data_IF_408863392401
#
_entry.id   IF_408863392401
#
_cell.length_a   1.000
_cell.length_b   1.000
_cell.length_c   1.000
_cell.angle_alpha   90.00
_cell.angle_beta   90.00
_cell.angle_gamma   90.00
#
_symmetry.space_group_name_H-M   'P 1'
#
loop_
_entity.id
_entity.type
_entity.pdbx_description
1 polymer ?
#
# COMPACT_ATOMS: atom_id res chain seq x y z
N UNK A 1 -2.60 -4.12 -10.84
CA UNK A 1 -2.51 -5.49 -9.85
C UNK A 1 -0.77 -5.61 -9.66
N UNK A 2 -0.32 -6.41 -9.11
CA UNK A 2 0.96 -7.15 -8.54
C UNK A 2 1.10 -8.20 -9.65
N UNK A 3 0.05 -8.42 -10.80
CA UNK A 3 0.33 -9.91 -11.60
C UNK A 3 0.69 -11.16 -10.75
N UNK A 4 0.52 -11.30 -9.60
CA UNK A 4 -0.15 -12.30 -9.19
C UNK A 4 -0.93 -12.99 -9.66
N UNK A 5 -0.46 -14.43 -9.64
CA UNK A 5 -1.91 -15.59 -10.26
C UNK A 5 -2.84 -15.95 -9.52
N UNK A 6 -2.96 -15.50 -8.27
CA UNK A 6 -4.01 -15.50 -7.11
C UNK A 6 -4.71 -14.37 -7.46
N UNK A 7 -4.49 -13.56 -7.83
CA UNK A 7 -5.32 -12.10 -7.84
C UNK A 7 -5.77 -11.96 -9.60
N UNK A 8 -5.68 -12.89 -10.45
CA UNK A 8 -6.23 -13.29 -11.65
C UNK A 8 -7.08 -13.99 -12.08
N UNK A 9 -8.59 -13.65 -11.83
CA UNK A 9 -9.47 -14.82 -12.18
C UNK A 9 -9.73 -14.48 -13.14
N UNK A 10 -10.92 -15.04 -14.27
CA UNK A 10 -11.81 -14.74 -14.94
C UNK A 10 -13.01 -14.18 -14.68
N UNK A 11 -13.49 -14.39 -13.13
CA UNK A 11 -14.64 -13.84 -13.08
C UNK A 11 -14.14 -12.04 -12.52
N UNK A 12 -13.21 -12.03 -12.04
CA UNK A 12 -12.74 -10.19 -11.67
C UNK A 12 -12.31 -10.04 -13.05
N UNK A 13 -11.95 -10.71 -13.86
CA UNK A 13 -11.55 -9.52 -15.28
C UNK A 13 -13.05 -9.42 -15.99
N UNK A 14 -14.02 -10.59 -15.71
CA UNK A 14 -15.30 -9.83 -16.40
C UNK A 14 -15.84 -8.84 -15.88
N UNK A 15 -15.97 -8.92 -14.52
CA UNK A 15 -16.52 -7.76 -14.17
C UNK A 15 -15.86 -6.98 -14.44
N UNK A 16 -14.70 -6.34 -14.07
CA UNK A 16 -13.45 -5.31 -14.61
C UNK A 16 -14.18 -4.75 -16.24
N UNK A 17 -14.43 -5.42 -16.86
CA UNK A 17 -14.94 -5.61 -18.12
C UNK A 17 -16.55 -4.70 -18.47
N UNK A 18 -17.40 -5.66 -17.77
CA UNK A 18 -18.43 -5.36 -17.89
C UNK A 18 -18.97 -3.86 -17.10
N UNK A 19 -17.98 -3.54 -16.01
CA UNK A 19 -18.19 -2.27 -15.45
C UNK A 19 -17.39 -0.88 -16.04
N UNK A 20 -16.45 -1.28 -17.38
CA UNK A 20 -15.70 -0.15 -17.50
C UNK A 20 -14.55 -0.14 -17.17
N UNK A 21 -14.09 -0.86 -16.29
CA UNK A 21 -13.23 -0.67 -15.13
C UNK A 21 -11.41 -0.88 -15.92
N UNK A 22 -10.78 -0.48 -16.20
CA UNK A 22 -9.59 -0.64 -16.79
C UNK A 22 -8.98 -1.34 -15.57
N UNK A 23 -8.30 -2.17 -15.65
CA UNK A 23 -6.88 -2.63 -14.76
C UNK A 23 -5.85 -2.43 -15.21
N UNK A 24 -4.60 -1.71 -14.99
CA UNK A 24 -3.16 -1.74 -14.86
C UNK A 24 -2.46 -3.20 -14.18
N UNK A 25 -1.86 -3.39 -15.25
CA UNK A 25 -0.84 -4.59 -14.48
C UNK A 25 0.69 -3.48 -14.61
N UNK A 26 1.65 -4.02 -13.65
CA UNK A 26 2.90 -3.75 -13.55
C UNK A 26 4.17 -4.97 -13.60
N UNK A 27 5.13 -4.89 -14.82
CA UNK A 27 6.10 -5.24 -14.78
C UNK A 27 6.30 -6.42 -13.54
N UNK A 28 6.81 -7.58 -14.08
CA UNK A 28 7.28 -8.53 -12.57
C UNK A 28 8.36 -7.27 -12.07
N UNK A 29 8.58 -7.82 -10.45
CA UNK A 29 9.61 -7.25 -9.74
C UNK A 29 10.15 -5.86 -9.63
N UNK A 30 8.77 -5.37 -10.06
CA UNK A 30 9.32 -3.53 -9.95
C UNK A 30 8.56 -2.85 -9.06
N UNK A 31 7.60 -3.77 -7.90
CA UNK A 31 6.35 -2.90 -6.92
C UNK A 31 7.29 -1.82 -6.32
N UNK A 32 8.92 -1.79 -6.17
CA UNK A 32 9.21 -1.26 -5.25
C UNK A 32 9.46 0.38 -6.04
N UNK A 33 8.98 0.19 -7.68
CA UNK A 33 9.00 1.68 -8.86
C UNK A 33 7.79 1.83 -9.07
N UNK A 34 7.08 1.07 -9.08
CA UNK A 34 5.52 1.25 -9.54
C UNK A 34 4.24 0.86 -8.92
N UNK A 35 4.07 0.53 -7.76
CA UNK A 35 3.49 0.53 -6.98
C UNK A 35 3.28 1.57 -5.79
N UNK A 36 2.43 3.18 -5.86
CA UNK A 36 2.39 3.83 -5.24
C UNK A 36 2.32 3.68 -3.90
N UNK A 37 1.70 2.30 -3.53
CA UNK A 37 1.21 1.98 -1.80
C UNK A 37 3.03 1.53 -1.39
N UNK A 38 3.30 1.14 -1.88
CA UNK A 38 4.89 0.11 -1.53
C UNK A 38 5.72 1.58 -1.37
N UNK A 39 5.69 2.56 -2.38
CA UNK A 39 6.65 3.40 -2.20
C UNK A 39 6.32 4.74 -1.20
N UNK A 40 5.03 4.76 -0.93
CA UNK A 40 4.94 5.97 -0.36
C UNK A 40 3.90 5.82 1.02
N UNK A 41 3.16 4.37 1.16
CA UNK A 41 2.49 4.72 2.31
C UNK A 41 2.75 3.31 3.08
N UNK A 42 2.86 2.48 2.87
CA UNK A 42 3.58 1.34 3.56
C UNK A 42 4.45 1.40 4.50
N UNK A 43 5.58 1.99 3.87
CA UNK A 43 6.64 2.82 5.02
C UNK A 43 6.43 3.58 6.55
N UNK A 44 5.59 4.51 5.63
CA UNK A 44 4.66 5.58 7.57
C UNK A 44 3.89 4.53 7.89
N UNK A 45 2.60 3.65 7.52
CA UNK A 45 1.65 2.96 8.07
C UNK A 45 2.95 2.16 9.11
N UNK A 46 3.89 1.31 8.40
CA UNK A 46 4.45 0.67 9.50
C UNK A 46 5.03 0.91 10.35
N UNK A 47 5.94 2.17 10.12
CA UNK A 47 6.14 3.70 11.30
C UNK A 47 4.93 3.64 12.64
N UNK A 48 3.96 4.34 11.74
CA UNK A 48 2.94 4.73 13.01
C UNK A 48 2.43 3.41 13.42
N UNK A 49 2.18 2.17 12.89
CA UNK A 49 2.04 0.94 13.66
C UNK A 49 3.06 0.41 14.50
N UNK A 50 3.88 0.60 14.62
CA UNK A 50 5.07 0.08 15.77
C UNK A 50 5.01 1.37 16.92
N UNK A 51 4.68 2.79 16.52
CA UNK A 51 4.39 3.61 17.64
C UNK A 51 3.45 3.05 18.59
N UNK A 52 2.06 2.68 17.52
CA UNK A 52 0.97 2.61 18.60
C UNK A 52 1.53 1.52 19.30
N UNK A 53 1.85 0.14 18.60
CA UNK A 53 1.75 -0.78 19.28
C UNK A 53 3.22 -0.90 20.16
N UNK A 54 4.30 0.00 20.34
CA UNK A 54 4.96 0.39 21.91
C UNK A 54 4.24 1.05 22.53
N UNK A 55 3.29 2.04 22.43
CA UNK A 55 2.50 2.56 23.07
C UNK A 55 1.59 1.72 23.75
N UNK A 56 0.96 1.08 23.38
CA UNK A 56 0.20 -0.43 23.84
C UNK A 56 0.71 -1.41 24.81
N UNK A 57 1.75 -1.49 24.20
CA UNK A 57 2.63 -2.45 25.39
C UNK A 57 3.43 -1.76 26.42
N UNK A 58 3.79 -0.63 26.46
CA UNK A 58 4.00 0.24 27.23
C UNK A 58 3.03 0.61 28.67
N UNK A 59 1.24 0.10 27.86
CA UNK A 59 0.56 0.66 28.89
C UNK A 59 0.03 -0.86 29.09
N UNK A 60 0.24 -2.16 28.79
CA UNK A 60 0.01 -3.40 28.84
C UNK A 60 1.36 -4.15 29.91
N UNK A 61 1.67 -3.78 30.47
CA UNK A 61 2.57 -4.76 31.19
C UNK A 61 2.08 -6.53 31.11
N UNK A 62 3.06 -7.01 30.82
CA UNK A 62 3.10 -8.46 30.51
C UNK A 62 2.22 -9.58 29.96
N UNK A 63 1.81 -8.31 29.55
CA UNK A 63 0.56 -9.04 27.84
C UNK A 63 1.31 -9.30 26.75
N UNK A 64 0.68 -9.33 25.89
CA UNK A 64 0.84 -9.29 24.31
C UNK A 64 0.02 -9.16 23.03
N UNK A 65 0.63 -8.42 21.82
CA UNK A 65 -0.11 -8.06 20.96
C UNK A 65 -0.79 -9.03 20.40
N UNK A 66 -1.64 -9.61 20.36
CA UNK A 66 -1.99 -10.92 19.47
C UNK A 66 -3.01 -10.32 18.42
N UNK A 67 -3.79 -11.13 17.51
CA UNK A 67 -4.37 -10.63 16.35
C UNK A 67 -5.68 -9.74 16.83
N UNK A 68 -5.95 -10.02 17.87
CA UNK A 68 -7.55 -8.70 18.36
C UNK A 68 -6.87 -7.19 18.51
N UNK A 69 -5.87 -7.35 18.88
CA UNK A 69 -5.44 -5.71 19.14
C UNK A 69 -4.97 -4.96 17.25
N UNK A 70 -5.05 -6.02 16.37
CA UNK A 70 -4.35 -5.31 15.29
C UNK A 70 -5.11 -4.86 14.72
N UNK A 71 -6.87 -4.94 15.13
CA UNK A 71 -7.14 -3.62 14.17
C UNK A 71 -7.65 -2.51 14.61
N UNK A 72 -7.52 -2.37 15.86
CA UNK A 72 -7.14 -1.48 16.97
C UNK A 72 -5.68 -0.50 16.67
N UNK A 73 -4.69 -0.97 16.80
CA UNK A 73 -3.41 -0.62 16.30
C UNK A 73 -3.55 -0.01 14.75
N UNK A 74 -4.15 -0.90 13.72
CA UNK A 74 -4.24 -0.20 12.45
C UNK A 74 -4.78 1.21 12.46
N UNK A 75 -5.69 1.26 13.27
CA UNK A 75 -7.52 2.18 13.48
C UNK A 75 -6.36 3.37 13.58
N UNK A 76 -5.34 3.20 14.57
CA UNK A 76 -4.46 4.23 15.45
C UNK A 76 -3.27 4.97 13.87
N UNK A 77 -2.83 3.90 13.34
CA UNK A 77 -1.41 4.43 12.28
C UNK A 77 -2.13 4.50 10.67
N UNK A 78 -3.23 4.37 10.52
CA UNK A 78 -4.02 4.55 9.40
C UNK A 78 -4.00 5.99 8.70
N UNK A 79 -4.81 6.38 9.49
CA UNK A 79 -5.41 8.12 9.42
C UNK A 79 -3.94 9.13 9.16
N UNK A 80 -2.87 8.22 10.05
CA UNK A 80 -1.42 9.05 9.85
C UNK A 80 -0.94 8.80 8.32
N UNK A 81 -1.24 7.10 8.03
CA UNK A 81 0.10 7.01 6.62
C UNK A 81 -1.26 7.28 5.69
N UNK A 82 -2.37 7.41 5.20
CA UNK A 82 -3.01 7.59 4.54
C UNK A 82 -3.54 8.91 4.37
N UNK A 83 -2.74 9.83 4.09
CA UNK A 83 -2.57 11.16 4.07
C UNK A 83 -2.70 11.78 2.94
N UNK A 84 -3.51 12.67 2.01
CA UNK A 84 -3.50 13.24 0.85
C UNK A 84 -1.92 13.12 0.04
N UNK A 85 -1.11 14.04 1.05
CA UNK A 85 0.18 14.08 0.93
C UNK A 85 1.22 12.84 0.58
N UNK A 86 0.91 11.38 1.15
CA UNK A 86 1.37 10.37 0.68
C UNK A 86 0.74 10.02 -0.73
N UNK A 87 -0.40 9.44 -0.63
CA UNK A 87 -0.73 9.21 -1.41
C UNK A 87 -0.57 9.77 -2.87
N UNK A 88 -0.68 11.01 -3.40
CA UNK A 88 0.09 12.23 -4.40
C UNK A 88 1.32 11.91 -4.29
N UNK A 89 2.28 12.28 -3.69
CA UNK A 89 3.67 11.74 -3.61
C UNK A 89 4.08 10.25 -4.51
N UNK A 90 3.00 8.99 -3.65
CA UNK A 90 3.19 8.35 -4.57
C UNK A 90 2.81 7.85 -5.84
N UNK A 91 1.71 8.54 -6.43
CA UNK A 91 1.59 8.40 -8.04
C UNK A 91 2.71 9.25 -8.44
N UNK A 92 2.96 10.40 -8.06
CA UNK A 92 4.00 11.48 -8.43
C UNK A 92 5.60 10.45 -8.74
N UNK A 93 6.37 9.85 -7.57
CA UNK A 93 7.09 9.24 -7.64
C UNK A 93 7.02 7.88 -9.05
N UNK A 94 6.11 7.30 -8.32
CA UNK A 94 5.92 5.59 -9.87
C UNK A 94 5.72 6.60 -11.16
N UNK A 95 5.74 7.98 -11.16
CA UNK A 95 5.48 8.37 -12.89
C UNK A 95 4.07 8.19 -13.24
N UNK A 96 3.28 8.05 -12.63
CA UNK A 96 1.94 7.92 -12.89
C UNK A 96 1.14 9.00 -12.99
N UNK A 97 0.92 9.77 -12.25
CA UNK A 97 0.89 11.18 -12.59
C UNK A 97 1.67 12.35 -11.45
N UNK A 98 1.92 13.26 -12.10
CA UNK A 98 2.10 13.27 -14.33
C UNK A 98 2.82 12.02 -14.59
N UNK A 99 2.28 11.91 -15.64
CA UNK A 99 2.30 10.81 -16.47
C UNK A 99 4.28 11.05 -16.80
N UNK A 100 5.10 10.23 -16.16
CA UNK A 100 6.26 10.17 -17.17
C UNK A 100 6.85 9.25 -17.30
N UNK A 101 7.69 9.14 -18.53
CA UNK A 101 7.68 7.70 -18.79
C UNK A 101 9.51 7.18 -18.43
N UNK A 102 9.80 8.16 -18.14
CA UNK A 102 11.15 8.40 -17.97
C UNK A 102 11.85 8.82 -16.49
N UNK A 103 11.09 8.32 -15.57
CA UNK A 103 11.37 8.54 -14.24
C UNK A 103 12.27 7.85 -13.57
N UNK A 104 12.26 6.07 -14.57
CA UNK A 104 13.68 5.48 -13.83
C UNK A 104 14.48 5.64 -15.02
N UNK A 105 16.03 5.72 -14.88
CA UNK A 105 17.17 5.28 -15.55
C UNK A 105 16.97 4.01 -15.79
N UNK A 106 17.77 3.96 -17.63
CA UNK A 106 18.53 2.37 -17.55
C UNK A 106 19.56 2.51 -16.91
N UNK A 107 19.88 1.57 -16.34
CA UNK A 107 21.21 1.12 -14.98
C UNK A 107 22.03 0.07 -16.65
#
# INVERSE_FOLDING_TARGET
>A
MDNRDSHISIESLNYAKENGIILLTIPPHTSHNLQPLDCTVYGPLKRYFNVAAQDWMTNHPAERITIYQIAELIGIAYPKAMVPNNIINGFKITGMYPLNRNIFSED
#
